data_IF_306634898982
#
_entry.id   IF_306634898982
#
_cell.length_a   1.000
_cell.length_b   1.000
_cell.length_c   1.000
_cell.angle_alpha   90.00
_cell.angle_beta   90.00
_cell.angle_gamma   90.00
#
_symmetry.space_group_name_H-M   'P 1'
#
loop_
_entity.id
_entity.type
_entity.pdbx_description
1 polymer ?
#
# COMPACT_ATOMS: atom_id res chain seq x y z
N UNK A 1 -9.44 11.20 -0.68
CA UNK A 1 -10.14 10.00 -1.33
C UNK A 1 -10.67 8.83 -2.23
N UNK A 2 -9.26 7.98 -2.46
CA UNK A 2 -9.01 7.09 -3.60
C UNK A 2 -9.15 5.57 -3.41
N UNK A 3 -9.93 4.74 -3.48
CA UNK A 3 -10.47 3.24 -3.65
C UNK A 3 -10.44 3.32 -5.38
N UNK A 4 -9.52 2.46 -5.16
CA UNK A 4 -9.16 1.58 -6.39
C UNK A 4 -9.26 -0.22 -6.62
N UNK A 5 -10.69 -0.71 -7.45
CA UNK A 5 -10.60 -1.86 -7.66
C UNK A 5 -9.94 -2.36 -8.64
N UNK A 6 -9.26 -3.34 -9.16
CA UNK A 6 -8.85 -3.96 -10.39
C UNK A 6 -9.88 -5.04 -10.67
N UNK A 7 -10.26 -5.20 -11.83
CA UNK A 7 -10.87 -6.37 -12.43
C UNK A 7 -9.91 -6.96 -13.22
N UNK A 8 -10.50 -8.34 -13.79
CA UNK A 8 -9.88 -9.27 -14.58
C UNK A 8 -10.91 -9.22 -15.46
N UNK A 9 -10.31 -9.80 -17.00
CA UNK A 9 -11.30 -9.43 -17.77
C UNK A 9 -12.81 -10.63 -17.84
N UNK A 10 -13.23 -11.17 -17.21
CA UNK A 10 -14.40 -11.32 -16.35
C UNK A 10 -15.36 -10.53 -15.61
N UNK A 11 -14.74 -9.26 -15.19
CA UNK A 11 -15.28 -8.69 -14.60
C UNK A 11 -14.50 -9.12 -12.63
N UNK A 12 -14.27 -10.11 -12.50
CA UNK A 12 -13.82 -10.82 -11.01
C UNK A 12 -12.85 -9.60 -10.65
N UNK A 13 -13.30 -9.17 -9.40
CA UNK A 13 -12.52 -8.47 -8.03
C UNK A 13 -11.03 -9.34 -8.11
N UNK A 14 -9.77 -8.53 -8.77
CA UNK A 14 -8.19 -9.16 -8.59
C UNK A 14 -8.11 -8.66 -7.08
N UNK A 15 -8.09 -7.30 -7.01
CA UNK A 15 -7.15 -6.60 -5.96
C UNK A 15 -7.88 -5.33 -5.38
N UNK A 16 -8.38 -4.87 -4.47
CA UNK A 16 -8.63 -3.55 -3.81
C UNK A 16 -7.37 -2.84 -3.00
N UNK A 17 -7.54 -1.86 -3.14
CA UNK A 17 -6.41 -0.92 -2.07
C UNK A 17 -7.27 0.34 -2.00
N UNK A 18 -7.01 1.12 -0.49
CA UNK A 18 -7.44 2.57 -0.62
C UNK A 18 -6.10 3.45 0.44
N UNK A 19 -6.37 4.27 -0.71
CA UNK A 19 -4.74 5.35 -0.85
C UNK A 19 -5.20 6.81 -0.56
N UNK A 20 -4.85 7.62 0.46
CA UNK A 20 -5.21 8.85 0.19
C UNK A 20 -3.83 9.44 2.04
N UNK A 21 -3.99 10.93 1.87
CA UNK A 21 -3.28 11.59 2.88
C UNK A 21 -4.34 11.94 4.25
N UNK A 22 -5.48 11.44 4.15
CA UNK A 22 -6.51 11.28 5.78
C UNK A 22 -5.70 10.31 6.32
N UNK A 23 -5.36 10.97 7.59
CA UNK A 23 -4.91 10.10 8.62
C UNK A 23 -6.20 10.70 9.82
N UNK A 24 -6.51 9.16 10.67
CA UNK A 24 -6.96 9.59 11.91
C UNK A 24 -5.38 10.04 13.06
N UNK A 25 -6.39 10.66 14.28
CA UNK A 25 -5.05 11.03 14.64
C UNK A 25 -4.42 10.22 15.59
N UNK A 26 -4.27 8.77 15.67
CA UNK A 26 -3.81 7.69 16.25
C UNK A 26 -2.07 7.67 15.01
N UNK A 27 -2.29 8.18 14.06
CA UNK A 27 -1.30 7.97 13.67
C UNK A 27 0.07 9.37 13.60
N UNK A 28 -1.05 10.47 14.87
CA UNK A 28 0.65 11.51 15.27
C UNK A 28 1.43 10.89 16.61
N UNK A 29 1.26 9.47 17.29
CA UNK A 29 1.92 8.66 17.95
C UNK A 29 3.06 7.83 17.40
N UNK A 30 2.82 7.76 16.11
CA UNK A 30 4.25 6.97 15.34
C UNK A 30 5.75 7.42 15.12
N UNK A 31 6.79 6.77 15.52
CA UNK A 31 7.60 7.24 15.46
C UNK A 31 8.02 7.10 14.39
N UNK A 32 8.17 7.78 13.51
CA UNK A 32 8.03 8.12 11.91
C UNK A 32 9.42 8.41 11.35
N UNK A 33 9.91 7.83 10.48
CA UNK A 33 11.41 8.06 9.86
C UNK A 33 12.09 9.27 9.55
N UNK A 34 10.55 9.29 8.83
CA UNK A 34 10.76 10.70 8.11
C UNK A 34 9.60 11.50 8.73
N UNK A 35 9.42 12.14 10.08
CA UNK A 35 8.20 12.58 10.38
C UNK A 35 7.61 14.08 9.64
N UNK A 36 8.37 14.77 8.88
CA UNK A 36 8.66 15.93 8.23
C UNK A 36 8.09 15.65 6.73
N UNK A 37 8.08 14.75 6.37
CA UNK A 37 7.88 14.40 5.09
C UNK A 37 6.72 14.16 4.32
N UNK A 38 5.99 14.72 3.41
CA UNK A 38 4.63 14.61 2.77
C UNK A 38 4.13 13.18 2.69
N UNK A 39 3.02 12.58 3.45
CA UNK A 39 3.00 11.27 3.21
C UNK A 39 1.59 11.07 2.55
N UNK A 40 1.01 9.76 1.70
CA UNK A 40 0.45 9.14 1.87
C UNK A 40 -0.26 7.64 2.71
N UNK A 41 -1.09 7.17 2.89
CA UNK A 41 -1.22 6.13 3.66
C UNK A 41 -1.91 4.76 2.88
N UNK A 42 -1.68 3.96 2.90
CA UNK A 42 -2.24 2.70 2.28
C UNK A 42 -3.13 2.32 3.39
N UNK A 43 -4.21 2.21 3.63
CA UNK A 43 -5.55 1.81 4.28
C UNK A 43 -5.53 0.75 4.47
N UNK A 44 -5.68 -0.35 3.32
CA UNK A 44 -5.87 -1.90 3.07
C UNK A 44 -5.33 -1.65 1.61
N UNK A 45 -4.76 -2.86 1.62
CA UNK A 45 -4.53 -3.88 -0.02
C UNK A 45 -4.68 -5.12 0.34
N UNK A 46 -5.63 -5.34 -0.35
CA UNK A 46 -6.30 -7.53 -0.82
C UNK A 46 -6.25 -7.80 -1.63
N UNK A 47 -5.15 -8.33 -2.40
CA UNK A 47 -5.48 -9.61 -3.06
C UNK A 47 -6.46 -10.70 -2.79
N UNK A 48 -7.48 -11.11 -4.03
CA UNK A 48 -8.49 -11.97 -3.68
C UNK A 48 -8.27 -13.43 -3.83
N UNK A 49 -8.34 -14.10 -2.62
CA UNK A 49 -8.05 -15.35 -2.67
C UNK A 49 -7.98 -16.15 -3.77
N UNK A 50 -8.64 -16.15 -4.85
CA UNK A 50 -8.45 -16.52 -6.03
C UNK A 50 -7.30 -16.15 -7.02
N UNK A 51 -6.93 -15.34 -6.79
CA UNK A 51 -5.50 -14.81 -7.53
C UNK A 51 -4.51 -14.74 -6.16
N UNK A 52 -3.87 -15.31 -5.35
CA UNK A 52 -3.19 -15.17 -3.90
C UNK A 52 -1.86 -15.87 -4.74
N UNK A 53 -0.43 -16.03 -4.64
CA UNK A 53 0.49 -16.14 -5.13
C UNK A 53 0.35 -15.55 -6.63
N UNK A 54 0.16 -14.87 -7.07
CA UNK A 54 0.87 -14.72 -8.60
C UNK A 54 1.26 -12.98 -8.35
N UNK A 55 2.23 -13.00 -7.38
CA UNK A 55 2.12 -11.29 -7.51
C UNK A 55 2.02 -10.01 -7.54
N UNK A 56 0.41 -10.43 -7.34
CA UNK A 56 -0.16 -9.10 -7.76
C UNK A 56 0.05 -8.29 -6.51
N UNK A 57 -0.26 -8.03 -5.11
CA UNK A 57 0.13 -7.56 -4.11
C UNK A 57 1.88 -6.60 -4.74
N UNK A 58 2.19 -7.12 -5.09
CA UNK A 58 3.58 -6.38 -5.45
C UNK A 58 3.67 -6.06 -6.42
N UNK A 59 2.75 -5.97 -7.50
CA UNK A 59 2.41 -5.17 -8.71
C UNK A 59 1.82 -4.21 -8.56
N UNK A 60 1.09 -3.96 -7.90
CA UNK A 60 -0.09 -3.03 -7.08
C UNK A 60 0.33 -2.08 -6.14
N UNK A 61 1.56 -2.53 -5.55
CA UNK A 61 2.06 -1.99 -4.60
C UNK A 61 3.42 -1.22 -5.51
N UNK A 62 3.72 -1.54 -6.46
CA UNK A 62 4.53 -0.96 -7.00
C UNK A 62 3.99 0.25 -8.32
N UNK A 63 2.44 -0.03 -8.72
CA UNK A 63 1.81 0.77 -8.90
C UNK A 63 1.39 1.97 -7.94
N UNK A 64 1.40 1.72 -6.57
CA UNK A 64 1.09 2.49 -5.86
C UNK A 64 2.37 3.71 -5.82
N UNK A 65 3.17 3.07 -5.42
CA UNK A 65 4.58 4.18 -5.09
C UNK A 65 4.73 5.20 -6.45
N UNK A 66 4.48 4.54 -7.85
CA UNK A 66 4.31 5.38 -9.46
C UNK A 66 3.28 6.48 -8.70
N UNK A 67 2.65 6.04 -8.39
CA UNK A 67 1.17 6.81 -8.23
C UNK A 67 1.35 7.96 -7.02
N UNK A 68 1.86 7.91 -6.03
CA UNK A 68 2.44 8.94 -4.76
C UNK A 68 3.46 9.44 -5.11
N UNK A 69 4.58 9.19 -6.29
CA UNK A 69 5.74 10.02 -6.67
C UNK A 69 4.80 10.87 -8.11
N UNK A 70 4.34 10.34 -8.73
CA UNK A 70 3.15 11.35 -9.57
C UNK A 70 2.40 12.36 -9.31
N UNK A 71 1.93 12.26 -7.78
CA UNK A 71 1.77 13.07 -6.98
C UNK A 71 2.62 14.27 -6.24
N UNK A 72 3.49 14.03 -6.02
CA UNK A 72 5.06 14.78 -5.38
C UNK A 72 4.67 14.66 -4.01
N UNK A 73 4.35 12.76 -3.69
CA UNK A 73 4.56 12.78 -2.07
C UNK A 73 5.41 11.88 -1.74
N UNK A 74 6.33 12.65 -0.69
CA UNK A 74 7.51 12.05 -0.45
C UNK A 74 7.68 10.57 -0.02
N UNK A 75 6.53 10.05 0.82
CA UNK A 75 6.76 8.95 1.97
C UNK A 75 5.22 8.13 1.73
N UNK A 76 5.57 6.79 1.91
CA UNK A 76 4.27 6.19 2.41
C UNK A 76 4.45 5.60 3.17
N UNK A 77 3.51 5.61 4.26
CA UNK A 77 2.93 4.94 5.67
C UNK A 77 1.74 3.52 5.48
N UNK A 78 2.34 2.85 6.09
CA UNK A 78 1.60 1.55 6.17
C UNK A 78 0.36 1.54 7.24
N UNK A 79 -0.78 1.13 7.11
CA UNK A 79 -1.64 0.32 7.98
C UNK A 79 -1.74 -0.82 8.00
N UNK A 80 -1.18 -1.33 8.86
CA UNK A 80 -0.46 -2.76 9.01
C UNK A 80 -0.87 -3.59 9.93
N UNK A 81 -1.67 -4.50 10.37
CA UNK A 81 -1.83 -5.59 11.48
C UNK A 81 -0.35 -6.20 11.56
N UNK A 82 0.35 -5.93 12.53
CA UNK A 82 1.18 -6.63 12.95
C UNK A 82 1.34 -8.03 13.11
N UNK A 83 -0.29 -8.82 13.50
CA UNK A 83 -0.14 -10.16 13.45
C UNK A 83 -0.64 -11.06 11.89
N UNK A 84 -0.58 -10.32 10.92
CA UNK A 84 -0.59 -10.88 9.26
C UNK A 84 0.69 -10.54 8.69
N UNK A 85 1.17 -11.76 8.94
CA UNK A 85 2.55 -12.20 8.53
C UNK A 85 2.58 -12.53 6.94
N UNK A 86 1.70 -12.40 5.92
CA UNK A 86 1.44 -12.06 4.13
C UNK A 86 1.42 -10.67 4.15
N UNK A 87 1.05 -9.48 4.97
CA UNK A 87 1.02 -7.97 4.76
C UNK A 87 2.50 -7.36 5.21
N UNK A 88 3.09 -8.10 6.15
CA UNK A 88 4.33 -7.61 6.50
C UNK A 88 5.23 -8.34 5.20
N UNK A 89 5.56 -9.35 5.13
CA UNK A 89 6.38 -10.01 4.00
C UNK A 89 6.03 -9.16 2.54
N UNK A 90 4.99 -8.81 2.29
CA UNK A 90 4.81 -7.32 0.86
C UNK A 90 5.43 -6.22 1.53
N UNK A 91 5.32 -6.07 2.02
CA UNK A 91 5.55 -4.46 2.96
C UNK A 91 7.43 -4.78 2.64
N UNK A 92 8.06 -5.45 3.40
CA UNK A 92 9.22 -5.58 3.44
C UNK A 92 10.19 -5.53 2.09
N UNK A 93 9.04 -6.46 1.00
CA UNK A 93 9.30 -6.65 -0.27
C UNK A 93 9.36 -4.83 -0.51
N UNK A 94 8.69 -4.50 -0.53
CA UNK A 94 8.56 -2.88 -0.99
C UNK A 94 9.68 -2.26 -0.22
N UNK A 95 10.24 -2.42 0.72
CA UNK A 95 11.05 -1.58 1.44
C UNK A 95 12.43 -1.51 0.76
N UNK A 96 12.42 -3.11 0.25
CA UNK A 96 13.93 -3.16 0.31
C UNK A 96 14.27 -3.19 -1.13
N UNK A 97 13.36 -2.62 -1.76
CA UNK A 97 13.59 -2.77 -3.53
C UNK A 97 13.75 -0.53 -3.21
N UNK A 98 13.83 -0.02 -2.28
CA UNK A 98 14.04 1.35 -2.12
C UNK A 98 15.72 1.57 -1.77
N UNK A 99 16.76 0.19 -1.99
CA UNK A 99 17.63 0.72 -1.86
C UNK A 99 18.97 -0.18 -3.09
N UNK A 100 18.36 -0.07 -4.42
CA UNK A 100 18.76 -0.26 -5.40
C UNK A 100 18.99 0.85 -5.97
#
# INVERSE_FOLDING_TARGET
>A
MGRLCQTDSRGEIVVAYVLNGECDKQYSNGTWEYPEASYWIIHRLCVSSKFQNQKIGNRTSQYIEKQVLENDIESIRLDAFVQNPYVIRLYEKLLSNQKQ
#
